data_IF_619894506078
#
_entry.id   IF_619894506078
#
_cell.length_a   1.000
_cell.length_b   1.000
_cell.length_c   1.000
_cell.angle_alpha   90.00
_cell.angle_beta   90.00
_cell.angle_gamma   90.00
#
_symmetry.space_group_name_H-M   'P 1'
#
loop_
_entity.id
_entity.type
_entity.pdbx_description
1 polymer ?
#
# COMPACT_ATOMS: atom_id res chain seq x y z
N UNK A 1 15.82 0.53 8.95
CA UNK A 1 16.13 1.90 10.22
C UNK A 1 14.96 1.47 11.33
N UNK A 2 15.48 1.85 12.39
CA UNK A 2 14.19 1.61 13.59
C UNK A 2 13.58 2.37 14.05
N UNK A 3 12.59 1.89 14.63
CA UNK A 3 10.44 2.14 14.53
C UNK A 3 10.97 3.57 15.44
N UNK A 4 11.44 3.79 16.11
CA UNK A 4 11.84 5.18 16.90
C UNK A 4 12.53 6.07 16.33
N UNK A 5 13.46 5.76 14.78
CA UNK A 5 14.01 6.85 14.50
C UNK A 5 13.30 7.55 13.06
N UNK A 6 11.90 6.55 12.66
CA UNK A 6 11.27 7.11 11.94
C UNK A 6 9.89 7.93 11.99
N UNK A 7 9.99 9.44 11.39
CA UNK A 7 8.84 10.19 11.88
C UNK A 7 7.69 10.21 11.00
N UNK A 8 6.55 10.95 11.71
CA UNK A 8 5.24 10.99 10.72
C UNK A 8 5.65 11.66 9.21
N UNK A 9 6.68 13.15 9.63
CA UNK A 9 7.18 13.84 8.60
C UNK A 9 7.96 12.91 7.54
N UNK A 10 8.53 11.65 7.74
CA UNK A 10 8.70 10.96 6.64
C UNK A 10 8.09 10.24 5.96
N UNK A 11 6.83 10.17 6.46
CA UNK A 11 6.08 9.49 5.42
C UNK A 11 5.53 10.25 4.11
N UNK A 12 6.03 10.14 2.84
CA UNK A 12 5.68 10.38 2.02
C UNK A 12 4.62 10.13 0.74
N UNK A 13 3.23 10.89 0.42
CA UNK A 13 2.29 10.26 0.27
C UNK A 13 1.92 11.26 -1.17
N UNK A 14 2.76 11.82 -1.61
CA UNK A 14 2.72 12.72 -2.76
C UNK A 14 3.36 12.46 -4.30
N UNK A 15 2.61 12.16 -5.30
CA UNK A 15 3.15 11.46 -6.29
C UNK A 15 3.85 11.95 -6.87
N UNK A 16 5.34 11.19 -7.96
CA UNK A 16 6.78 11.88 -8.50
C UNK A 16 6.62 10.85 -9.54
N UNK A 17 7.86 11.30 -10.16
CA UNK A 17 8.22 10.60 -11.19
C UNK A 17 8.52 9.12 -11.50
N UNK A 18 8.74 8.65 -9.82
CA UNK A 18 9.21 6.63 -10.03
C UNK A 18 8.18 6.03 -9.96
N UNK A 19 7.88 4.83 -10.80
CA UNK A 19 7.54 3.62 -10.89
C UNK A 19 7.95 2.66 -9.96
N UNK A 20 6.67 2.03 -9.45
CA UNK A 20 6.98 0.89 -8.76
C UNK A 20 6.03 -0.38 -9.54
N UNK A 21 6.90 -1.39 -9.61
CA UNK A 21 6.99 -2.55 -9.99
C UNK A 21 4.97 -2.97 -9.02
N UNK A 22 4.04 -3.06 -9.52
CA UNK A 22 2.73 -3.58 -9.16
C UNK A 22 2.92 -5.67 -9.45
N UNK A 23 2.57 -6.03 -8.83
CA UNK A 23 2.17 -7.50 -9.68
C UNK A 23 0.97 -7.77 -8.86
N UNK A 24 0.10 -8.66 -9.21
CA UNK A 24 -0.78 -9.64 -8.61
C UNK A 24 -0.45 -10.16 -7.59
N UNK A 25 -0.73 -10.18 -6.18
CA UNK A 25 -0.97 -11.09 -5.83
C UNK A 25 -1.98 -12.00 -4.64
N UNK A 26 -1.59 -13.35 -4.62
CA UNK A 26 -2.30 -14.56 -4.45
C UNK A 26 -2.83 -14.86 -2.77
N UNK A 27 -3.88 -15.22 -2.68
CA UNK A 27 -3.95 -15.54 -0.78
C UNK A 27 -2.44 -16.38 -0.53
N UNK A 28 -1.92 -16.43 0.29
CA UNK A 28 -0.64 -16.78 0.87
C UNK A 28 0.59 -16.80 0.69
N UNK A 29 0.71 -15.42 -0.12
CA UNK A 29 1.83 -14.68 -0.26
C UNK A 29 1.92 -13.78 1.24
N UNK A 30 3.44 -13.85 1.30
CA UNK A 30 4.12 -12.78 2.13
C UNK A 30 4.92 -11.72 1.33
N UNK A 31 4.56 -10.76 2.55
CA UNK A 31 5.12 -9.58 2.52
C UNK A 31 5.99 -8.52 3.64
N UNK A 32 7.68 -8.58 2.97
CA UNK A 32 8.36 -8.64 3.87
C UNK A 32 9.04 -6.66 3.81
N UNK A 33 8.50 -5.96 4.75
CA UNK A 33 9.14 -4.53 4.84
C UNK A 33 9.83 -4.58 5.44
N UNK A 34 11.00 -3.48 5.11
CA UNK A 34 11.59 -3.17 6.13
C UNK A 34 11.73 -1.65 5.93
N UNK A 35 11.84 -1.29 7.53
CA UNK A 35 11.25 0.18 7.48
C UNK A 35 11.90 1.69 6.76
N UNK A 36 12.00 2.53 6.10
CA UNK A 36 13.20 3.36 5.42
C UNK A 36 12.03 4.39 5.06
N UNK A 37 12.52 5.69 4.72
CA UNK A 37 12.00 6.58 4.12
C UNK A 37 11.86 6.04 2.53
N UNK A 38 12.63 6.09 1.84
CA UNK A 38 12.58 5.06 0.48
C UNK A 38 11.32 4.29 0.23
N UNK A 39 10.98 3.90 1.14
CA UNK A 39 9.87 2.38 0.80
C UNK A 39 8.82 3.14 0.26
N UNK A 40 8.78 4.48 0.43
CA UNK A 40 7.18 5.10 0.19
C UNK A 40 7.52 5.58 -1.53
N UNK A 41 6.81 5.15 -2.47
CA UNK A 41 7.64 5.27 -3.63
C UNK A 41 6.20 5.87 -4.28
N UNK A 42 6.88 7.47 -4.91
CA UNK A 42 5.60 8.30 -5.43
C UNK A 42 5.17 7.58 -6.78
N UNK A 43 3.81 7.80 -7.45
CA UNK A 43 3.74 7.25 -8.78
C UNK A 43 2.50 8.09 -9.44
N UNK A 44 2.62 8.58 -10.63
CA UNK A 44 1.70 9.67 -10.98
C UNK A 44 1.23 8.58 -12.02
N UNK A 45 0.01 8.73 -12.46
CA UNK A 45 -0.98 7.88 -13.64
C UNK A 45 -2.12 8.96 -14.76
N UNK A 46 -1.61 8.99 -16.00
CA UNK A 46 -2.97 9.80 -15.81
C UNK A 46 -3.59 8.27 -16.64
N UNK A 47 -4.84 8.70 -16.59
CA UNK A 47 -6.19 7.98 -17.12
C UNK A 47 -7.61 8.84 -17.44
N UNK A 48 -7.65 8.66 -18.42
CA UNK A 48 -8.48 9.74 -19.24
C UNK A 48 -8.89 11.18 -19.48
N UNK A 49 -7.14 11.61 -19.44
CA UNK A 49 -6.91 12.92 -19.33
C UNK A 49 -6.77 13.32 -18.30
N UNK A 50 -6.66 12.61 -17.12
CA UNK A 50 -7.08 13.22 -15.42
C UNK A 50 -5.48 12.51 -15.10
N UNK A 51 -4.53 13.43 -14.92
CA UNK A 51 -3.38 13.23 -13.66
C UNK A 51 -3.97 13.00 -12.18
N UNK A 52 -3.37 11.47 -11.73
CA UNK A 52 -3.20 11.20 -10.30
C UNK A 52 -2.33 10.60 -9.57
N UNK A 53 -1.59 11.25 -8.48
CA UNK A 53 -1.29 11.16 -7.79
C UNK A 53 -1.51 9.54 -6.77
N UNK A 54 -0.01 8.84 -6.57
CA UNK A 54 -0.18 7.72 -5.95
C UNK A 54 0.57 7.05 -5.30
N UNK A 55 0.59 6.68 -4.09
CA UNK A 55 2.09 6.29 -3.30
C UNK A 55 1.81 4.50 -3.55
N UNK A 56 3.23 4.12 -3.55
CA UNK A 56 3.12 2.49 -3.46
C UNK A 56 3.89 2.24 -2.17
N UNK A 57 3.63 1.49 -1.77
CA UNK A 57 5.23 0.83 -0.64
C UNK A 57 5.38 -0.50 -1.03
N UNK A 58 6.94 -0.08 -0.81
CA UNK A 58 8.21 -1.09 -1.51
C UNK A 58 8.33 -1.86 -0.10
N UNK A 59 7.89 -3.63 -0.68
CA UNK A 59 8.87 -4.67 0.30
C UNK A 59 10.18 -4.90 -0.05
N UNK A 60 10.83 -5.33 0.55
CA UNK A 60 12.18 -5.82 0.86
C UNK A 60 12.32 -6.71 -0.82
N UNK A 61 11.68 -7.17 -1.74
CA UNK A 61 11.64 -7.61 -2.92
C UNK A 61 11.37 -6.70 -4.11
N UNK A 62 11.01 -7.16 -5.24
CA UNK A 62 10.71 -6.15 -6.31
C UNK A 62 9.54 -5.63 -6.39
N UNK A 63 8.50 -5.99 -5.04
CA UNK A 63 7.04 -6.05 -5.07
C UNK A 63 6.36 -4.75 -4.65
N UNK A 64 5.46 -4.07 -5.06
CA UNK A 64 5.17 -2.92 -4.50
C UNK A 64 3.78 -2.99 -4.15
N UNK A 65 3.37 -2.54 -3.28
CA UNK A 65 1.99 -2.49 -3.09
C UNK A 65 1.13 -1.15 -2.72
N UNK A 66 0.24 -0.75 -3.53
CA UNK A 66 -0.49 0.73 -3.29
C UNK A 66 -0.71 1.14 -1.79
N UNK A 67 -0.80 2.21 -1.38
CA UNK A 67 -0.68 2.77 -0.18
C UNK A 67 -2.52 2.07 0.15
N UNK A 68 -3.42 2.66 -1.00
CA UNK A 68 -4.26 2.23 -0.42
C UNK A 68 -5.18 0.95 -0.69
N UNK A 69 -4.18 0.32 -0.69
CA UNK A 69 -4.77 -1.35 -0.51
C UNK A 69 -4.28 -1.62 0.53
N UNK A 70 -3.24 -1.05 1.47
CA UNK A 70 -2.54 -1.40 2.77
C UNK A 70 -3.65 -0.84 3.87
N UNK A 71 -3.96 0.37 3.25
CA UNK A 71 -4.56 1.54 4.42
C UNK A 71 -6.37 1.43 4.54
N UNK A 72 -6.72 0.83 3.17
CA UNK A 72 -8.13 0.38 3.32
C UNK A 72 -8.87 -0.24 4.52
N UNK A 73 -9.89 0.09 4.79
CA UNK A 73 -11.27 -0.23 6.25
C UNK A 73 -11.15 -1.71 5.33
N UNK A 74 -11.52 -2.56 6.53
CA UNK A 74 -11.69 -4.04 6.25
C UNK A 74 -10.97 -4.76 5.78
N UNK A 75 -9.60 -4.08 5.80
CA UNK A 75 -8.54 -5.16 5.01
C UNK A 75 -7.84 -6.32 5.76
N UNK A 76 -8.27 -6.69 7.34
CA UNK A 76 -7.59 -7.49 8.26
C UNK A 76 -6.32 -6.29 8.98
N UNK A 77 -6.44 -5.40 8.99
CA UNK A 77 -5.25 -4.70 9.60
C UNK A 77 -6.10 -3.49 10.25
N UNK A 78 -6.27 -3.46 11.84
CA UNK A 78 -6.73 -2.12 12.02
C UNK A 78 -5.74 -0.92 12.55
N UNK A 79 -6.32 -0.11 11.36
CA UNK A 79 -5.30 1.04 11.17
C UNK A 79 -6.21 2.20 11.43
N UNK A 80 -5.55 3.32 12.73
CA UNK A 80 -6.38 4.18 12.77
C UNK A 80 -5.78 5.44 11.77
N UNK A 81 -6.60 6.72 11.34
CA UNK A 81 -6.83 8.30 11.02
C UNK A 81 -7.69 8.39 9.88
N UNK A 82 -7.86 9.56 9.56
CA UNK A 82 -8.96 10.07 8.54
C UNK A 82 -8.26 10.00 7.25
N UNK A 83 -6.64 10.26 7.25
CA UNK A 83 -5.84 10.55 6.08
C UNK A 83 -5.16 9.69 5.35
N UNK A 84 -5.34 9.14 4.35
CA UNK A 84 -3.89 8.26 4.11
C UNK A 84 -2.23 8.30 4.68
N UNK A 85 -2.21 9.62 5.16
CA UNK A 85 -0.83 9.77 5.44
C UNK A 85 -0.62 9.10 7.19
N UNK A 86 -2.30 9.84 7.46
CA UNK A 86 -2.41 9.40 9.40
C UNK A 86 -2.34 7.68 9.37
N UNK A 87 -3.35 6.74 8.34
CA UNK A 87 -3.17 5.49 8.47
C UNK A 87 -1.94 5.03 8.00
N UNK A 88 -1.03 5.72 7.72
CA UNK A 88 0.26 4.73 7.11
C UNK A 88 0.85 5.07 7.94
N UNK A 89 0.98 6.32 9.07
CA UNK A 89 1.73 6.76 10.32
C UNK A 89 0.87 5.45 11.37
N UNK A 90 -0.07 4.59 11.69
CA UNK A 90 -1.23 3.80 12.01
C UNK A 90 -0.16 2.00 11.77
N UNK A 91 -0.44 2.21 10.34
CA UNK A 91 0.41 0.79 9.42
C UNK A 91 2.25 0.80 10.32
N UNK A 92 2.67 2.07 9.95
CA UNK A 92 3.95 1.79 10.35
C UNK A 92 4.54 1.68 12.38
N UNK A 93 3.32 1.81 12.93
CA UNK A 93 3.13 1.55 14.30
C UNK A 93 3.14 -0.04 14.18
N UNK A 94 2.59 -1.24 13.31
CA UNK A 94 2.96 -2.43 13.31
C UNK A 94 4.23 -3.29 13.09
N UNK A 95 5.34 -2.15 12.66
CA UNK A 95 6.41 -2.75 12.58
C UNK A 95 6.81 -2.83 14.17
N UNK A 96 8.08 -4.51 14.01
CA UNK A 96 8.81 -4.57 14.75
C UNK A 96 10.04 -3.22 15.26
N UNK A 97 10.36 -2.83 17.06
CA UNK A 97 11.63 -1.60 17.39
C UNK A 97 12.51 -1.73 16.32
N UNK A 98 12.72 -2.99 15.39
CA UNK A 98 14.19 -3.22 14.67
C UNK A 98 13.43 -2.62 12.98
N UNK A 99 12.08 -2.19 12.95
CA UNK A 99 11.83 -1.76 11.50
C UNK A 99 11.03 -2.62 10.83
N UNK A 100 10.80 -4.07 11.19
CA UNK A 100 10.40 -4.94 10.43
C UNK A 100 9.10 -5.29 10.06
N UNK A 101 8.82 -5.69 9.43
CA UNK A 101 7.20 -6.28 9.39
C UNK A 101 6.92 -7.13 8.35
N UNK A 102 6.33 -8.36 8.83
CA UNK A 102 5.91 -9.49 7.58
C UNK A 102 4.01 -9.35 7.66
N UNK A 103 3.65 -9.00 6.65
CA UNK A 103 2.35 -9.33 5.98
C UNK A 103 2.06 -10.62 5.63
N UNK A 104 0.77 -11.21 5.63
CA UNK A 104 0.58 -12.44 4.35
C UNK A 104 -0.98 -12.18 4.05
N UNK A 105 -0.88 -12.51 2.83
CA UNK A 105 -2.91 -12.17 2.23
C UNK A 105 -2.80 -13.33 2.55
N UNK A 106 -4.38 -12.83 3.19
CA UNK A 106 -5.16 -13.96 3.56
C UNK A 106 -6.69 -14.11 2.58
N UNK A 107 -6.41 -13.57 1.95
CA UNK A 107 -8.11 -13.39 0.92
C UNK A 107 -7.68 -12.52 -0.21
N UNK A 108 -8.01 -12.55 -1.27
CA UNK A 108 -8.18 -11.75 -2.58
C UNK A 108 -9.63 -11.75 -3.13
N UNK A 109 -10.52 -10.51 -3.11
CA UNK A 109 -11.60 -10.23 -3.74
C UNK A 109 -11.79 -9.72 -5.23
N UNK A 110 -12.10 -9.86 -6.38
CA UNK A 110 -12.66 -9.29 -7.60
C UNK A 110 -13.78 -8.88 -7.93
N UNK A 111 -13.57 -8.05 -8.17
CA UNK A 111 -15.23 -7.48 -8.14
C UNK A 111 -15.30 -6.55 -9.55
N UNK A 112 -16.42 -7.02 -10.73
CA UNK A 112 -16.31 -6.71 -12.22
C UNK A 112 -17.22 -5.62 -11.57
N UNK A 113 -16.97 -4.53 -12.80
CA UNK A 113 -17.90 -3.50 -12.93
C UNK A 113 -18.13 -2.70 -13.96
N UNK A 114 -19.05 -1.80 -14.18
CA UNK A 114 -18.94 -1.15 -15.51
C UNK A 114 -18.71 0.49 -14.88
N UNK A 115 -18.04 0.54 -16.36
CA UNK A 115 -17.57 2.01 -16.00
C UNK A 115 -18.34 3.14 -16.86
N UNK A 116 -18.37 4.61 -16.40
CA UNK A 116 -19.30 5.34 -17.14
C UNK A 116 -19.52 5.08 -19.02
N UNK A 117 -18.08 5.00 -19.36
CA UNK A 117 -17.72 4.72 -20.82
C UNK A 117 -18.95 3.60 -21.23
N UNK A 118 -19.34 2.57 -20.26
CA UNK A 118 -19.93 1.28 -20.78
C UNK A 118 -18.75 0.23 -20.67
N UNK A 119 -17.92 0.46 -20.91
CA UNK A 119 -16.35 -0.55 -20.52
C UNK A 119 -16.36 -1.27 -19.26
N UNK A 120 -15.61 -2.17 -19.26
CA UNK A 120 -16.04 -3.62 -17.93
C UNK A 120 -14.36 -3.23 -17.38
N UNK A 121 -14.51 -3.30 -15.46
CA UNK A 121 -13.01 -3.50 -15.32
C UNK A 121 -13.05 -4.37 -14.40
N UNK A 122 -12.31 -4.67 -13.82
CA UNK A 122 -12.06 -5.37 -12.24
C UNK A 122 -11.20 -4.84 -11.39
N UNK A 123 -11.66 -4.53 -10.32
CA UNK A 123 -11.16 -3.87 -9.37
C UNK A 123 -10.58 -5.46 -7.90
N UNK A 124 -9.53 -5.56 -7.65
CA UNK A 124 -9.03 -6.06 -6.65
C UNK A 124 -9.02 -5.70 -5.34
N UNK A 125 -9.44 -6.32 -4.20
CA UNK A 125 -9.13 -5.65 -2.57
C UNK A 125 -8.17 -7.09 -1.74
N UNK A 126 -7.56 -6.58 -1.31
CA UNK A 126 -6.80 -7.70 -0.95
C UNK A 126 -6.79 -7.59 0.56
N UNK A 127 -7.12 -8.75 1.50
CA UNK A 127 -6.72 -8.78 2.80
C UNK A 127 -5.71 -9.39 3.51
N UNK A 128 -5.12 -8.99 4.82
CA UNK A 128 -3.53 -9.20 5.20
C UNK A 128 -3.94 -9.42 6.59
N UNK A 129 -2.74 -10.61 7.37
CA UNK A 129 -2.91 -10.54 8.16
C UNK A 129 -1.28 -10.53 8.80
N UNK A 130 -0.95 -9.79 10.03
CA UNK A 130 0.29 -9.73 10.84
C UNK A 130 1.15 -11.20 10.71
N UNK A 131 1.91 -11.38 10.46
CA UNK A 131 2.75 -12.70 10.51
C UNK A 131 3.14 -13.11 11.20
#
# INVERSE_FOLDING_TARGET
MKKNEFKFDDIQVNGGEKEARMVPLAVGDELNFTLSKEMFVPRTETINGTTQDWTDIQTDGDIAVSASQLTRRNNGLTLNGKTIKERLASFVDLFSDEGTLKLKVTKVVERDFTQEDGSKSTSRYLKFTVA
#
